data_IF_053857951507
#
_entry.id   IF_053857951507
#
_cell.length_a   1.000
_cell.length_b   1.000
_cell.length_c   1.000
_cell.angle_alpha   90.00
_cell.angle_beta   90.00
_cell.angle_gamma   90.00
#
_symmetry.space_group_name_H-M   'P 1'
#
loop_
_entity.id
_entity.type
_entity.pdbx_description
1 polymer ?
#
# COMPACT_ATOMS: atom_id res chain seq x y z
N UNK A 1 4.66 17.74 4.98
CA UNK A 1 4.36 17.16 6.94
C UNK A 1 5.65 16.19 7.12
N UNK A 2 6.45 16.71 8.48
CA UNK A 2 7.05 16.33 8.92
C UNK A 2 6.50 14.62 9.48
N UNK A 3 6.89 14.05 8.88
CA UNK A 3 6.06 12.33 9.47
C UNK A 3 7.51 12.13 10.16
N UNK A 4 7.44 11.06 11.81
CA UNK A 4 8.30 10.78 12.46
C UNK A 4 8.44 9.13 11.43
N UNK A 5 9.70 8.83 12.09
CA UNK A 5 10.20 7.48 10.76
C UNK A 5 8.84 6.28 12.09
N UNK A 6 8.71 5.33 10.54
CA UNK A 6 8.35 4.14 11.26
C UNK A 6 9.19 3.32 11.98
N UNK A 7 8.28 2.55 13.12
CA UNK A 7 8.85 1.95 13.55
C UNK A 7 9.70 0.51 12.89
N UNK A 8 10.31 -0.41 13.02
CA UNK A 8 10.96 -1.70 12.27
C UNK A 8 10.93 -1.36 11.04
N UNK A 9 11.56 -0.11 10.23
CA UNK A 9 11.68 -0.10 8.99
C UNK A 9 12.87 -0.46 8.88
N UNK A 10 12.58 -1.06 7.03
CA UNK A 10 13.69 -2.14 6.77
C UNK A 10 14.97 -1.29 6.62
N UNK A 11 16.11 -1.79 5.53
CA UNK A 11 16.93 -1.06 5.94
C UNK A 11 16.73 0.19 4.45
N UNK A 12 17.27 1.42 4.48
CA UNK A 12 16.64 2.42 3.64
C UNK A 12 17.65 1.99 1.85
N UNK A 13 16.44 2.04 1.01
CA UNK A 13 16.57 1.78 -0.33
C UNK A 13 16.76 3.30 -1.12
N UNK A 14 18.01 3.57 -2.04
CA UNK A 14 17.45 4.92 -2.59
C UNK A 14 16.63 4.79 -3.74
N UNK A 15 16.35 5.95 -4.32
CA UNK A 15 14.88 6.27 -5.29
C UNK A 15 15.73 5.45 -6.15
N UNK A 16 16.56 5.10 -6.65
CA UNK A 16 16.80 4.45 -8.17
C UNK A 16 16.99 2.97 -7.98
N UNK A 17 17.31 2.52 -6.74
CA UNK A 17 16.88 1.40 -6.32
C UNK A 17 15.22 0.67 -6.30
N UNK A 18 14.39 1.66 -5.69
CA UNK A 18 12.98 1.39 -5.63
C UNK A 18 12.52 1.22 -7.55
N UNK A 19 13.65 2.06 -7.86
CA UNK A 19 13.09 2.21 -9.64
C UNK A 19 12.86 0.72 -10.25
N UNK A 20 14.14 0.28 -10.04
CA UNK A 20 14.91 -0.87 -10.58
C UNK A 20 14.41 -2.02 -10.26
N UNK A 21 13.40 -2.16 -8.90
CA UNK A 21 12.72 -3.50 -8.74
C UNK A 21 11.12 -3.00 -9.25
N UNK A 22 11.03 -2.33 -8.91
CA UNK A 22 9.78 -1.82 -9.63
C UNK A 22 9.95 -1.99 -11.43
N UNK A 23 11.20 -1.70 -11.93
CA UNK A 23 10.66 -2.54 -13.42
C UNK A 23 11.02 -3.62 -13.27
N UNK A 24 11.34 -4.29 -12.74
CA UNK A 24 11.32 -5.61 -12.51
C UNK A 24 9.71 -6.74 -12.64
N UNK A 25 8.79 -5.71 -12.11
CA UNK A 25 7.39 -5.98 -12.05
C UNK A 25 6.70 -5.58 -13.62
N UNK A 26 7.77 -5.08 -14.29
CA UNK A 26 7.02 -4.26 -15.47
C UNK A 26 6.14 -3.17 -15.20
N UNK A 27 6.14 -2.46 -14.01
CA UNK A 27 5.39 -1.22 -13.93
C UNK A 27 6.13 -0.39 -13.56
N UNK A 28 5.12 0.90 -13.41
CA UNK A 28 6.41 2.19 -12.96
C UNK A 28 5.27 2.85 -11.72
N UNK A 29 6.03 2.94 -10.98
CA UNK A 29 5.82 3.44 -9.42
C UNK A 29 5.35 5.15 -9.51
N UNK A 30 4.42 5.76 -8.76
CA UNK A 30 4.50 7.24 -8.82
C UNK A 30 5.55 7.29 -7.97
N UNK A 31 5.74 8.62 -8.44
CA UNK A 31 7.09 9.54 -7.90
C UNK A 31 7.16 9.84 -6.00
N UNK A 32 5.58 9.85 -5.96
CA UNK A 32 4.95 9.96 -4.33
C UNK A 32 5.51 8.95 -3.66
N UNK A 33 5.00 7.59 -4.52
CA UNK A 33 5.32 6.24 -3.54
C UNK A 33 6.69 6.19 -3.62
N UNK A 34 7.92 6.39 -4.27
CA UNK A 34 8.78 6.10 -4.30
C UNK A 34 9.29 7.16 -3.27
N UNK A 35 9.14 8.34 -3.41
CA UNK A 35 9.97 9.00 -2.20
C UNK A 35 9.26 8.84 -1.02
N UNK A 36 8.07 8.32 -1.01
CA UNK A 36 7.88 7.62 0.79
C UNK A 36 8.67 6.41 1.17
N UNK A 37 8.52 5.44 0.15
CA UNK A 37 9.36 4.36 0.58
C UNK A 37 11.07 4.51 0.93
N UNK A 38 11.40 6.07 -0.14
CA UNK A 38 12.75 5.98 0.40
C UNK A 38 13.31 6.45 2.08
N UNK A 39 12.07 7.12 2.38
CA UNK A 39 11.71 7.49 3.93
C UNK A 39 12.08 6.24 4.76
N UNK A 40 10.70 5.66 4.45
CA UNK A 40 10.03 4.36 5.34
C UNK A 40 10.10 3.21 4.42
N UNK A 41 11.05 2.51 4.41
CA UNK A 41 11.14 0.95 3.75
C UNK A 41 10.15 -0.45 4.48
N UNK A 42 8.73 0.43 5.36
CA UNK A 42 7.65 -0.19 5.42
C UNK A 42 7.68 -0.50 7.31
N UNK A 43 7.06 -0.66 7.68
CA UNK A 43 7.45 -0.58 9.43
C UNK A 43 5.71 -0.10 9.92
N UNK A 44 6.29 0.08 11.22
CA UNK A 44 4.32 0.49 11.93
C UNK A 44 4.61 2.08 12.25
N UNK A 45 3.64 2.59 11.27
CA UNK A 45 3.27 4.10 11.12
C UNK A 45 3.25 4.91 12.58
N UNK A 46 3.33 5.76 13.01
CA UNK A 46 2.74 6.38 14.56
C UNK A 46 1.29 6.50 14.41
N UNK A 47 0.52 6.09 13.55
CA UNK A 47 -0.73 6.19 13.38
C UNK A 47 -1.82 4.90 13.40
N UNK A 48 -2.72 5.18 13.58
CA UNK A 48 -3.72 3.70 14.08
C UNK A 48 -4.55 3.90 13.05
N UNK A 49 -5.03 4.83 12.40
CA UNK A 49 -6.30 4.77 11.07
C UNK A 49 -6.10 5.47 9.54
N UNK A 50 -6.66 5.61 8.26
CA UNK A 50 -6.27 6.21 7.50
C UNK A 50 -7.29 6.73 7.41
N UNK A 51 -7.83 8.00 6.97
CA UNK A 51 -8.93 8.96 6.53
C UNK A 51 -9.10 8.62 5.19
N UNK A 52 -10.11 7.90 4.23
CA UNK A 52 -10.39 7.89 2.79
C UNK A 52 -11.04 8.99 2.66
N UNK A 53 -11.96 8.91 1.69
CA UNK A 53 -12.50 10.01 0.62
C UNK A 53 -13.90 9.88 1.70
N UNK A 54 -14.16 8.51 2.21
CA UNK A 54 -15.80 8.46 2.51
C UNK A 54 -16.18 7.82 3.93
N UNK A 55 -14.78 7.30 4.35
CA UNK A 55 -14.69 6.75 6.00
C UNK A 55 -13.27 6.37 6.04
N UNK A 56 -13.21 6.23 7.62
CA UNK A 56 -12.25 6.19 8.20
C UNK A 56 -11.64 4.39 8.48
N UNK A 57 -10.55 4.09 8.09
CA UNK A 57 -10.21 2.89 8.14
C UNK A 57 -9.32 2.36 9.25
N UNK A 58 -8.92 1.56 9.78
CA UNK A 58 -7.84 0.75 10.30
C UNK A 58 -6.07 0.55 9.87
N UNK A 59 -5.40 1.20 10.25
CA UNK A 59 -4.12 0.76 9.57
C UNK A 59 -3.13 -0.07 10.60
N UNK A 60 -1.97 -0.88 10.58
CA UNK A 60 -1.39 -1.45 10.98
C UNK A 60 -0.01 -1.52 10.79
N UNK A 61 0.48 -1.80 9.51
CA UNK A 61 1.96 -1.64 8.96
C UNK A 61 2.01 -1.33 7.80
N UNK A 62 3.04 -0.85 7.13
CA UNK A 62 3.24 -0.64 5.99
C UNK A 62 4.24 -1.76 5.49
N UNK A 63 4.43 -2.00 4.20
CA UNK A 63 4.75 -3.96 4.10
C UNK A 63 6.08 -2.67 3.49
N UNK A 64 7.31 -3.76 3.72
CA UNK A 64 8.71 -3.73 3.42
C UNK A 64 8.94 -3.95 1.48
N UNK A 65 9.85 -2.81 1.04
CA UNK A 65 9.65 -3.13 -0.57
C UNK A 65 10.16 -4.98 -0.78
N UNK A 66 10.90 -5.05 -0.18
CA UNK A 66 11.49 -6.43 -0.62
C UNK A 66 10.61 -7.12 -0.30
N UNK A 67 9.43 -7.00 0.85
CA UNK A 67 8.12 -8.16 0.49
C UNK A 67 7.60 -7.57 -0.03
N UNK A 68 7.16 -6.68 -0.63
CA UNK A 68 5.87 -6.37 -1.50
C UNK A 68 6.90 -7.07 -2.81
N UNK A 69 7.91 -6.74 -3.08
CA UNK A 69 8.59 -7.53 -4.31
C UNK A 69 8.20 -9.11 -4.22
N UNK A 70 8.54 -9.76 -3.31
CA UNK A 70 8.08 -11.27 -2.94
C UNK A 70 6.82 -11.60 -3.45
N UNK A 71 5.77 -10.99 -2.82
CA UNK A 71 4.20 -10.88 -2.97
C UNK A 71 4.12 -11.06 -4.21
N UNK A 72 4.50 -10.20 -4.90
CA UNK A 72 4.56 -9.89 -6.32
C UNK A 72 4.87 -11.31 -6.92
N UNK A 73 5.97 -11.36 -7.21
CA UNK A 73 6.69 -12.91 -7.83
C UNK A 73 5.81 -13.80 -7.45
N UNK A 74 5.37 -14.20 -6.13
CA UNK A 74 4.52 -15.34 -5.73
C UNK A 74 3.37 -15.66 -6.07
N UNK A 75 2.72 -14.36 -6.28
CA UNK A 75 1.71 -14.47 -6.98
C UNK A 75 1.23 -14.42 -8.61
N UNK A 76 2.35 -14.41 -9.48
CA UNK A 76 2.55 -14.41 -10.98
C UNK A 76 2.39 -16.15 -10.69
N UNK A 77 1.28 -16.26 -11.37
CA UNK A 77 1.06 -17.73 -12.07
C UNK A 77 0.27 -18.28 -11.04
N UNK A 78 -0.45 -17.71 -10.15
CA UNK A 78 -1.21 -18.32 -9.14
C UNK A 78 -2.71 -18.15 -8.95
N UNK A 79 -3.26 -17.44 -10.04
CA UNK A 79 -4.01 -17.32 -10.48
C UNK A 79 -5.16 -15.93 -9.70
N UNK A 80 -3.95 -15.61 -8.73
CA UNK A 80 -4.45 -14.30 -8.23
C UNK A 80 -3.93 -12.99 -9.12
N UNK A 81 -5.26 -12.51 -9.64
CA UNK A 81 -4.76 -11.74 -10.43
C UNK A 81 -4.86 -10.02 -10.01
N UNK A 82 -3.63 -10.01 -9.16
CA UNK A 82 -3.77 -8.25 -9.15
C UNK A 82 -4.02 -7.00 -9.83
N UNK A 83 -3.65 -7.57 -11.10
CA UNK A 83 -3.83 -6.31 -12.40
C UNK A 83 -3.21 -5.31 -12.28
N UNK A 84 -2.19 -5.57 -12.31
CA UNK A 84 -1.39 -4.24 -11.98
C UNK A 84 -1.20 -3.31 -10.53
N UNK A 85 -2.04 -4.07 -9.17
CA UNK A 85 -2.72 -3.57 -8.46
C UNK A 85 -1.52 -3.71 -7.15
N UNK A 86 -0.55 -3.27 -6.75
CA UNK A 86 0.56 -4.03 -5.58
C UNK A 86 0.00 -3.58 -3.81
N UNK A 87 -0.11 -4.41 -3.03
CA UNK A 87 -0.02 -4.28 -1.78
C UNK A 87 0.86 -3.58 -1.34
N UNK A 88 0.64 -2.60 -0.32
CA UNK A 88 1.65 -1.79 0.30
C UNK A 88 1.37 -1.91 2.17
N UNK A 89 0.01 -2.06 2.55
CA UNK A 89 0.41 -1.95 4.06
C UNK A 89 -0.96 -2.79 3.88
N UNK A 90 -1.08 -3.04 5.28
CA UNK A 90 -1.98 -3.93 6.02
C UNK A 90 -2.81 -3.76 7.08
N UNK A 91 -4.18 -3.58 7.29
CA UNK A 91 -4.86 -3.76 8.58
C UNK A 91 -5.00 -4.64 9.62
N UNK A 92 -5.64 -4.16 11.01
CA UNK A 92 -5.24 -5.26 12.01
C UNK A 92 -5.74 -7.09 11.20
N UNK A 93 -6.50 -6.99 10.85
CA UNK A 93 -7.86 -8.35 10.11
C UNK A 93 -7.24 -8.72 9.11
N UNK A 94 -5.60 -8.05 8.95
CA UNK A 94 -4.91 -8.72 7.83
C UNK A 94 -5.33 -8.09 6.01
N UNK A 95 -6.54 -7.58 5.71
CA UNK A 95 -7.10 -7.11 4.83
C UNK A 95 -5.80 -6.50 4.40
N UNK A 96 -5.28 -5.77 3.16
CA UNK A 96 -4.20 -5.27 2.35
C UNK A 96 -4.71 -3.85 1.64
N UNK A 97 -3.99 -3.15 1.85
CA UNK A 97 -4.46 -1.69 0.89
C UNK A 97 -3.35 -1.93 -0.42
N UNK A 98 -4.15 -1.78 -1.45
CA UNK A 98 -3.25 -1.90 -2.58
C UNK A 98 -3.43 -0.18 -3.86
N UNK A 99 -2.25 -0.26 -4.48
CA UNK A 99 -2.15 0.88 -4.97
C UNK A 99 -2.14 0.56 -6.42
N UNK A 100 -3.03 0.96 -7.16
CA UNK A 100 -3.38 0.73 -8.77
C UNK A 100 -2.25 1.52 -9.58
N UNK A 101 -1.88 0.15 -10.35
CA UNK A 101 -0.39 1.04 -11.22
C UNK A 101 -1.41 0.98 -12.72
N UNK A 102 -2.60 0.23 -12.98
CA UNK A 102 -3.43 -0.08 -14.41
C UNK A 102 -3.59 0.98 -14.68
N UNK A 103 -3.24 1.60 -16.05
CA UNK A 103 -3.36 2.97 -16.88
C UNK A 103 -4.93 3.41 -16.36
N UNK A 104 -6.19 2.22 -16.27
CA UNK A 104 -7.28 3.16 -16.15
C UNK A 104 -7.79 3.67 -14.89
N UNK A 105 -6.81 3.48 -13.84
CA UNK A 105 -6.93 4.17 -12.87
C UNK A 105 -5.55 4.11 -11.76
N UNK A 106 -4.75 4.42 -12.65
CA UNK A 106 -3.58 4.63 -12.24
C UNK A 106 -3.44 5.80 -10.93
N UNK A 107 -2.81 5.00 -9.75
CA UNK A 107 -2.79 5.53 -8.46
C UNK A 107 -3.58 5.69 -7.66
N UNK A 108 -4.41 5.41 -7.86
CA UNK A 108 -6.22 4.96 -6.81
C UNK A 108 -5.30 3.85 -5.69
N UNK A 109 -6.28 4.11 -4.48
CA UNK A 109 -5.46 3.26 -3.61
C UNK A 109 -7.20 2.27 -3.07
N UNK A 110 -7.23 1.16 -2.88
CA UNK A 110 -8.21 0.11 -2.58
C UNK A 110 -7.57 -0.21 -1.41
N UNK A 111 -8.72 -1.01 -0.81
CA UNK A 111 -8.43 -2.26 0.30
C UNK A 111 -9.59 -3.32 -0.16
N UNK A 112 -8.38 -4.35 -0.23
CA UNK A 112 -9.07 -5.99 -0.37
C UNK A 112 -8.73 -6.78 0.12
N UNK A 113 -10.23 -6.99 0.62
CA UNK A 113 -10.53 -7.85 1.87
C UNK A 113 -10.39 -9.81 1.39
N UNK A 114 -10.10 -9.74 2.62
CA UNK A 114 -9.45 -11.12 1.75
C UNK A 114 -10.41 -12.04 2.94
N UNK A 115 -11.42 -12.00 3.07
CA UNK A 115 -12.52 -12.53 3.51
C UNK A 115 -13.87 -12.62 2.21
N UNK A 116 -13.38 -11.77 1.20
CA UNK A 116 -14.37 -12.21 0.28
C UNK A 116 -13.78 -13.03 -0.55
N UNK A 117 -15.20 -13.32 -1.10
CA UNK A 117 -15.00 -14.27 -2.59
C UNK A 117 -14.34 -13.86 -3.51
N UNK A 118 -13.46 -14.07 -4.10
CA UNK A 118 -12.50 -13.82 -5.32
C UNK A 118 -13.36 -13.59 -6.43
N UNK A 119 -14.36 -14.49 -6.71
CA UNK A 119 -15.21 -14.61 -7.73
C UNK A 119 -16.08 -13.97 -7.87
N UNK A 120 -16.58 -13.19 -6.65
CA UNK A 120 -17.24 -12.15 -6.55
C UNK A 120 -17.12 -10.42 -7.41
N UNK A 121 -16.14 -10.68 -7.67
CA UNK A 121 -15.80 -9.10 -7.91
C UNK A 121 -15.60 -7.82 -7.38
N UNK A 122 -16.16 -7.97 -5.84
CA UNK A 122 -16.28 -6.62 -5.29
C UNK A 122 -15.23 -6.89 -3.65
N UNK A 123 -13.90 -7.44 -4.65
CA UNK A 123 -12.92 -7.74 -3.24
C UNK A 123 -12.21 -6.38 -2.67
N UNK A 124 -12.23 -5.28 -3.88
CA UNK A 124 -11.47 -4.45 -3.61
C UNK A 124 -12.74 -3.08 -3.31
N UNK A 125 -12.36 -2.40 -2.24
CA UNK A 125 -12.83 -1.11 -1.82
C UNK A 125 -12.10 -0.13 -1.59
N UNK A 126 -12.50 0.91 -2.58
CA UNK A 126 -12.34 2.24 -2.60
C UNK A 126 -11.86 3.29 -1.63
N UNK A 127 -10.78 3.80 -1.04
CA UNK A 127 -9.94 4.19 -0.26
C UNK A 127 -9.95 5.82 -0.75
N UNK A 128 -9.55 5.95 -1.96
CA UNK A 128 -8.70 7.18 -1.89
C UNK A 128 -8.07 7.67 -3.55
N UNK A 129 -8.04 8.66 -3.97
CA UNK A 129 -7.34 8.63 -5.23
C UNK A 129 -6.05 8.71 -5.44
N UNK A 130 -5.32 8.71 -4.59
CA UNK A 130 -3.83 8.96 -4.94
C UNK A 130 -3.14 8.06 -3.34
N UNK A 131 -1.64 8.34 -3.66
CA UNK A 131 -0.94 7.88 -2.51
C UNK A 131 -0.93 9.03 -1.23
N UNK A 132 -0.63 9.89 -2.42
CA UNK A 132 -0.54 10.99 -1.57
C UNK A 132 -1.76 11.52 -0.77
N UNK A 133 -2.94 11.46 -1.04
CA UNK A 133 -4.18 11.31 -0.31
C UNK A 133 -4.16 10.45 1.20
N UNK A 134 -3.56 8.94 0.71
CA UNK A 134 -3.47 7.84 1.53
C UNK A 134 -2.84 8.44 2.57
N UNK A 135 -1.56 8.85 2.42
CA UNK A 135 -0.28 9.48 3.30
C UNK A 135 -1.08 10.38 4.32
N UNK A 136 -1.39 11.45 3.26
CA UNK A 136 -2.27 12.88 3.74
C UNK A 136 -3.34 12.15 4.87
N UNK A 137 -3.98 11.28 4.67
CA UNK A 137 -5.13 11.10 5.73
C UNK A 137 -4.62 9.86 6.63
N UNK A 138 -3.73 9.74 6.92
CA UNK A 138 -3.16 9.42 8.27
C UNK A 138 -3.58 10.01 9.75
N UNK A 139 -3.90 9.46 10.32
CA UNK A 139 -4.46 10.01 11.77
C UNK A 139 -4.64 8.78 13.05
N UNK A 140 -5.48 9.31 14.00
CA UNK A 140 -5.20 8.26 14.90
C UNK A 140 -6.80 8.75 15.80
N UNK A 141 -7.52 8.51 14.54
CA UNK A 141 -9.14 8.40 14.55
C UNK A 141 -9.67 7.23 15.31
N UNK A 142 -9.32 6.44 15.53
CA UNK A 142 -9.74 5.16 16.00
C UNK A 142 -9.22 4.79 17.30
N UNK A 143 -7.94 6.17 17.97
CA UNK A 143 -7.75 5.30 19.17
C UNK A 143 -9.37 5.99 19.73
N UNK A 144 -9.52 5.26 20.97
CA UNK A 144 -10.69 5.88 21.75
C UNK A 144 -10.93 6.14 22.59
N UNK A 145 -11.23 6.34 22.68
CA UNK A 145 -11.84 6.85 23.24
C UNK A 145 -12.20 5.78 24.15
#
# INVERSE_FOLDING_TARGET
MDMEKFEGSEKALSYEEIVEIAAGWGLTLPREFIEFYVKNNGGYPPFDSIEGDEYVYAIDYFIPLATIDRLIRDNVGEGVDIKGRIPFAADPADNVFVLSLAPEDYGTVYLFGQENDPGEGSSFEFICRSFTDFITGLTNEYQDE
#
